data_IF_522396043642
#
_entry.id   IF_522396043642
#
_cell.length_a   1.000
_cell.length_b   1.000
_cell.length_c   1.000
_cell.angle_alpha   90.00
_cell.angle_beta   90.00
_cell.angle_gamma   90.00
#
_symmetry.space_group_name_H-M   'P 1'
#
loop_
_entity.id
_entity.type
_entity.pdbx_description
1 polymer ?
#
# COMPACT_ATOMS: atom_id res chain seq x y z
N UNK A 1 -5.87 -22.66 -4.40
CA UNK A 1 -5.79 -21.42 -3.87
C UNK A 1 -5.59 -22.21 -2.03
N UNK A 2 -4.30 -21.89 -1.54
CA UNK A 2 -4.34 -22.11 -0.09
C UNK A 2 -5.11 -20.98 0.85
N UNK A 3 -5.93 -20.86 1.24
CA UNK A 3 -6.91 -20.26 2.39
C UNK A 3 -5.83 -20.02 3.18
N UNK A 4 -5.61 -20.58 4.45
CA UNK A 4 -4.75 -20.57 5.29
C UNK A 4 -3.16 -19.46 5.04
N UNK A 5 -2.90 -19.85 3.79
CA UNK A 5 -1.82 -18.98 3.44
C UNK A 5 -1.99 -17.65 2.54
N UNK A 6 -3.01 -17.87 2.24
CA UNK A 6 -3.52 -16.17 1.67
C UNK A 6 -4.08 -15.53 2.75
N UNK A 7 -5.10 -15.98 4.07
CA UNK A 7 -5.16 -14.79 5.11
C UNK A 7 -3.39 -14.29 5.77
N UNK A 8 -2.71 -15.86 6.16
CA UNK A 8 -1.57 -14.74 6.62
C UNK A 8 -0.75 -14.05 5.51
N UNK A 9 -0.87 -14.04 4.47
CA UNK A 9 -0.24 -13.44 4.07
C UNK A 9 -1.18 -11.64 3.92
N UNK A 10 -2.30 -11.43 3.61
CA UNK A 10 -2.89 -10.12 3.57
C UNK A 10 -2.77 -9.80 5.45
N UNK A 11 -2.46 -10.67 6.50
CA UNK A 11 -2.17 -10.20 7.71
C UNK A 11 -1.09 -9.62 7.35
N UNK A 12 0.13 -10.21 7.32
CA UNK A 12 1.16 -9.83 7.17
C UNK A 12 1.54 -7.94 6.02
N UNK A 13 0.77 -7.83 5.39
CA UNK A 13 0.35 -7.25 4.62
C UNK A 13 -0.52 -6.00 5.06
N UNK A 14 -0.93 -6.07 6.08
CA UNK A 14 -2.21 -4.96 7.01
C UNK A 14 -0.17 -4.53 7.45
N UNK A 15 -0.11 -5.64 8.44
CA UNK A 15 1.41 -4.78 9.67
C UNK A 15 2.04 -4.36 8.60
N UNK A 16 2.84 -4.54 7.56
CA UNK A 16 3.89 -3.83 6.68
C UNK A 16 3.14 -2.47 6.33
N UNK A 17 1.80 -2.45 6.00
CA UNK A 17 1.28 -0.73 5.78
C UNK A 17 1.03 -0.07 7.16
N UNK A 18 1.06 -0.85 8.22
CA UNK A 18 0.93 0.21 9.29
C UNK A 18 2.57 0.50 9.67
N UNK A 19 3.44 -0.70 9.61
CA UNK A 19 4.71 0.10 9.94
C UNK A 19 5.77 0.87 8.95
N UNK A 20 4.85 0.98 7.73
CA UNK A 20 5.45 1.69 6.63
C UNK A 20 4.76 2.97 6.80
N UNK A 21 4.06 2.97 7.04
CA UNK A 21 3.23 4.78 6.95
C UNK A 21 4.10 5.31 8.17
N UNK A 22 3.63 4.76 9.22
CA UNK A 22 4.57 5.40 10.74
C UNK A 22 6.53 5.89 10.43
N UNK A 23 6.84 4.59 9.48
CA UNK A 23 7.84 5.01 9.68
C UNK A 23 8.12 6.27 8.06
N UNK A 24 7.09 6.20 7.03
CA UNK A 24 7.19 7.41 5.90
C UNK A 24 6.72 8.69 7.17
N UNK A 25 5.69 8.29 8.12
CA UNK A 25 5.75 10.05 8.48
C UNK A 25 6.88 10.24 9.39
N UNK A 26 7.54 9.67 10.08
CA UNK A 26 8.82 10.02 10.65
C UNK A 26 9.74 9.90 9.97
N UNK A 27 10.02 9.86 8.92
CA UNK A 27 11.05 9.97 8.25
C UNK A 27 10.85 11.56 7.48
N UNK A 28 9.61 11.47 6.60
CA UNK A 28 9.11 12.67 6.40
C UNK A 28 9.17 13.93 7.36
N UNK A 29 8.63 13.60 8.21
CA UNK A 29 8.62 15.00 9.50
C UNK A 29 9.94 15.95 9.95
N UNK A 30 11.33 14.61 9.76
CA UNK A 30 12.52 15.34 9.87
C UNK A 30 13.62 15.95 8.57
N UNK A 31 12.22 16.03 7.61
CA UNK A 31 12.69 17.19 6.27
C UNK A 31 12.38 18.56 6.23
N UNK A 32 13.05 19.34 5.83
CA UNK A 32 12.84 20.76 5.99
C UNK A 32 10.88 20.84 5.50
N UNK A 33 10.24 21.78 6.32
CA UNK A 33 8.80 21.93 6.32
C UNK A 33 8.04 20.94 6.83
N UNK A 34 8.68 19.26 7.12
CA UNK A 34 7.82 18.10 7.30
C UNK A 34 7.17 17.93 6.57
N UNK A 35 6.06 17.54 7.78
CA UNK A 35 4.48 16.26 6.60
C UNK A 35 3.98 17.49 5.88
N UNK A 36 4.10 18.26 5.95
CA UNK A 36 3.56 19.84 4.99
C UNK A 36 4.69 20.29 4.31
N UNK A 37 5.49 19.84 3.91
CA UNK A 37 7.11 19.95 2.81
C UNK A 37 5.90 19.40 1.47
N UNK A 38 5.93 21.13 0.73
CA UNK A 38 5.17 20.20 -0.52
C UNK A 38 6.31 19.00 -1.63
N UNK A 39 5.66 18.67 -2.12
CA UNK A 39 6.12 17.70 -3.22
C UNK A 39 6.35 17.92 -4.84
N UNK A 40 7.26 18.86 -5.49
CA UNK A 40 7.14 19.60 -6.27
C UNK A 40 7.49 18.42 -8.03
N UNK A 41 6.90 17.45 -7.73
CA UNK A 41 6.67 16.20 -8.84
C UNK A 41 5.48 15.86 -8.45
N UNK A 42 4.53 16.31 -9.72
CA UNK A 42 2.90 16.21 -9.26
C UNK A 42 2.53 14.86 -10.03
N UNK A 43 3.06 14.52 -10.81
CA UNK A 43 2.37 13.61 -11.80
C UNK A 43 2.92 12.08 -11.71
N UNK A 44 2.48 11.09 -11.96
CA UNK A 44 2.75 9.51 -11.95
C UNK A 44 3.22 9.06 -10.79
N UNK A 45 3.72 7.93 -10.45
CA UNK A 45 4.36 7.63 -9.35
C UNK A 45 4.45 8.11 -7.98
N UNK A 46 3.73 7.36 -6.69
CA UNK A 46 3.95 7.97 -5.79
C UNK A 46 5.27 8.12 -5.13
N UNK A 47 5.45 9.13 -4.44
CA UNK A 47 6.96 9.12 -3.75
C UNK A 47 7.35 8.53 -2.66
N UNK A 48 8.07 7.36 -2.53
CA UNK A 48 8.30 6.03 -1.67
C UNK A 48 9.45 7.11 -0.35
N UNK A 49 8.83 7.07 1.05
CA UNK A 49 9.40 7.71 1.81
C UNK A 49 9.88 6.47 2.53
N UNK A 50 9.77 5.06 2.82
CA UNK A 50 10.16 4.17 3.27
C UNK A 50 10.49 3.34 2.58
N UNK A 51 11.97 2.93 1.88
CA UNK A 51 11.76 2.18 0.97
C UNK A 51 12.17 0.28 1.11
N UNK A 52 12.11 0.09 3.10
CA UNK A 52 12.28 -1.45 3.56
C UNK A 52 10.75 -1.58 3.55
N UNK A 53 9.73 -0.78 3.43
CA UNK A 53 8.20 -1.58 3.51
C UNK A 53 7.98 -1.33 2.28
N UNK A 54 8.66 -0.72 1.18
CA UNK A 54 8.02 -1.05 0.00
C UNK A 54 8.59 -2.12 -0.53
N UNK A 55 9.92 -2.35 -0.59
CA UNK A 55 10.26 -4.10 -0.73
C UNK A 55 9.50 -4.98 0.11
N UNK A 56 9.55 -4.55 0.95
CA UNK A 56 8.15 -5.64 1.78
C UNK A 56 7.33 -6.27 1.27
N UNK A 57 6.54 -4.62 1.14
CA UNK A 57 5.45 -5.02 -0.06
C UNK A 57 4.78 -5.94 -0.77
N UNK A 58 6.03 -5.32 -1.88
CA UNK A 58 6.18 -5.87 -3.07
C UNK A 58 6.47 -7.26 -3.31
N UNK A 59 7.24 -8.25 -2.33
CA UNK A 59 7.29 -9.61 -1.61
C UNK A 59 5.78 -9.72 -0.79
N UNK A 60 5.66 -9.60 -0.05
CA UNK A 60 4.31 -9.80 -0.15
C UNK A 60 3.33 -10.07 -1.51
N UNK A 61 3.38 -8.95 -1.91
CA UNK A 61 2.55 -8.67 -3.10
C UNK A 61 2.70 -9.76 -4.41
N UNK A 62 3.85 -10.46 -4.55
CA UNK A 62 4.77 -10.93 -5.76
C UNK A 62 4.39 -12.56 -4.54
N UNK A 63 3.83 -12.73 -3.44
CA UNK A 63 3.49 -14.12 -2.96
C UNK A 63 1.85 -14.26 -3.09
N UNK A 64 1.30 -13.34 -2.71
CA UNK A 64 -0.01 -13.42 -3.28
C UNK A 64 -0.57 -13.68 -4.53
N UNK A 65 0.51 -12.66 -5.30
CA UNK A 65 -0.34 -13.38 -6.88
C UNK A 65 0.46 -14.26 -7.44
N UNK A 66 0.93 -15.02 -6.50
CA UNK A 66 1.38 -16.62 -6.91
C UNK A 66 0.22 -17.74 -6.26
N UNK A 67 -0.51 -16.65 -4.94
CA UNK A 67 -1.74 -17.91 -4.71
C UNK A 67 -2.95 -17.25 -5.25
N UNK A 68 -3.07 -16.18 -5.57
CA UNK A 68 -4.19 -15.79 -6.22
C UNK A 68 -4.68 -15.07 -7.34
N UNK A 69 -3.71 -15.32 -8.57
CA UNK A 69 -3.32 -14.92 -9.82
C UNK A 69 -4.49 -14.11 -10.46
N UNK A 70 -6.02 -14.39 -9.98
CA UNK A 70 -7.08 -14.20 -10.75
C UNK A 70 -7.17 -12.51 -10.36
N UNK A 71 -6.76 -12.25 -9.35
CA UNK A 71 -6.58 -10.93 -8.86
C UNK A 71 -5.27 -10.03 -8.61
N UNK A 72 -4.17 -10.37 -9.82
CA UNK A 72 -2.93 -9.95 -9.87
C UNK A 72 -3.36 -8.43 -9.84
N UNK A 73 -3.91 -7.90 -10.72
CA UNK A 73 -4.17 -6.63 -11.20
C UNK A 73 -4.90 -5.63 -9.82
N UNK A 74 -5.74 -5.99 -8.95
CA UNK A 74 -5.63 -5.71 -7.92
C UNK A 74 -4.53 -5.49 -7.00
N UNK A 75 -4.26 -6.45 -6.33
CA UNK A 75 -2.97 -6.50 -6.12
C UNK A 75 -1.92 -5.59 -6.12
N UNK A 76 -2.15 -5.57 -7.69
CA UNK A 76 -0.18 -4.59 -8.21
C UNK A 76 -1.01 -3.02 -8.94
N UNK A 77 -2.46 -2.69 -8.31
CA UNK A 77 -2.78 -1.52 -8.61
C UNK A 77 -1.93 -0.67 -7.59
N UNK A 78 -2.14 0.61 -8.28
CA UNK A 78 -1.71 1.84 -7.79
C UNK A 78 -2.24 3.00 -7.46
N UNK A 79 -2.33 3.42 -6.39
CA UNK A 79 -3.20 5.08 -6.48
C UNK A 79 -3.32 5.83 -7.40
N UNK A 80 -4.09 6.62 -8.15
CA UNK A 80 -3.61 7.73 -8.65
C UNK A 80 -3.60 8.94 -8.56
N UNK A 81 -2.46 9.75 -8.75
CA UNK A 81 -1.90 11.25 -8.30
C UNK A 81 -2.33 11.90 -9.70
N UNK A 82 -3.16 12.97 -9.44
CA UNK A 82 -3.92 13.80 -10.00
C UNK A 82 -2.76 14.83 -10.38
N UNK A 83 -2.46 15.77 -11.50
CA UNK A 83 -1.77 16.68 -11.78
C UNK A 83 -2.78 17.90 -11.50
N UNK A 84 -2.13 18.86 -10.72
CA UNK A 84 -2.42 20.70 -10.70
C UNK A 84 -2.45 20.67 -9.07
N UNK A 85 -1.99 19.87 -8.29
CA UNK A 85 -2.84 19.97 -6.68
C UNK A 85 -1.53 19.95 -6.39
N UNK A 86 -1.52 20.71 -5.18
CA UNK A 86 -0.03 21.13 -4.11
C UNK A 86 -0.27 20.21 -3.02
N UNK A 87 0.14 18.55 -3.43
CA UNK A 87 0.64 17.48 -2.40
C UNK A 87 1.75 17.78 -1.13
N UNK A 88 1.37 17.60 -0.27
CA UNK A 88 2.16 17.82 0.78
C UNK A 88 2.84 15.85 0.76
N UNK A 89 3.85 15.91 1.41
CA UNK A 89 4.43 14.87 1.88
C UNK A 89 3.29 13.49 2.94
N UNK A 90 2.48 14.38 3.65
CA UNK A 90 1.39 13.64 4.86
C UNK A 90 0.80 13.22 3.49
N UNK A 91 0.04 14.23 2.49
CA UNK A 91 -1.07 13.71 1.90
C UNK A 91 -0.63 12.37 0.79
N UNK A 92 0.61 12.59 0.29
CA UNK A 92 1.50 11.25 -0.55
C UNK A 92 1.41 9.60 0.77
N UNK A 93 2.07 9.87 1.60
CA UNK A 93 1.60 8.60 2.18
C UNK A 93 0.42 8.32 2.78
N UNK A 94 -0.77 9.22 3.02
CA UNK A 94 -1.81 8.86 3.31
C UNK A 94 -2.63 8.00 2.20
N UNK A 95 -2.42 8.88 0.99
CA UNK A 95 -2.91 8.20 -0.29
C UNK A 95 -2.08 6.77 -0.44
N UNK A 96 -0.61 6.73 -0.32
CA UNK A 96 -0.13 5.62 -1.02
C UNK A 96 -0.57 4.64 0.30
N UNK A 97 -0.84 4.49 0.84
CA UNK A 97 -0.80 3.74 2.42
C UNK A 97 -2.49 3.77 2.29
N UNK A 98 -3.39 4.18 2.27
CA UNK A 98 -4.90 3.90 2.11
C UNK A 98 -5.08 3.37 1.15
N UNK A 99 -4.57 3.43 -0.35
CA UNK A 99 -4.99 2.67 -1.19
C UNK A 99 -4.99 1.43 -1.28
N UNK A 100 -3.48 0.87 -0.06
CA UNK A 100 -3.38 -0.27 -0.01
C UNK A 100 -4.15 -0.84 0.84
N UNK A 101 -4.83 -0.23 2.21
CA UNK A 101 -5.54 -0.98 3.27
C UNK A 101 -7.01 -1.20 2.16
N UNK A 102 -7.67 -0.48 1.26
CA UNK A 102 -8.25 -0.45 0.83
C UNK A 102 -8.48 -1.97 -0.29
N UNK A 103 -7.18 -2.06 -0.58
CA UNK A 103 -7.19 -3.34 -2.15
C UNK A 103 -6.87 -4.55 -0.61
N UNK A 104 -6.11 -4.81 0.85
CA UNK A 104 -6.32 -5.53 1.32
C UNK A 104 -7.66 -5.95 1.92
N UNK A 105 -8.43 -4.73 2.47
CA UNK A 105 -9.90 -5.21 2.88
C UNK A 105 -10.98 -5.50 1.75
N UNK A 106 -10.78 -5.21 0.32
CA UNK A 106 -11.24 -6.03 -0.39
C UNK A 106 -10.86 -7.57 -1.09
N UNK A 107 -9.23 -7.46 -0.89
CA UNK A 107 -8.80 -9.22 -0.89
C UNK A 107 -9.71 -10.11 0.31
N UNK A 108 -9.54 -9.67 1.61
CA UNK A 108 -10.03 -10.41 2.16
C UNK A 108 -11.50 -10.68 2.51
N UNK A 109 -12.59 -9.75 1.33
CA UNK A 109 -13.88 -10.08 1.61
C UNK A 109 -13.86 -10.71 0.18
N UNK A 110 -13.32 -10.60 -0.69
CA UNK A 110 -13.39 -11.71 -2.09
C UNK A 110 -13.12 -13.28 -1.66
N UNK A 111 -11.75 -13.38 -0.83
CA UNK A 111 -11.14 -14.66 -0.56
C UNK A 111 -12.29 -15.26 1.13
N UNK A 112 -12.93 -14.44 1.40
CA UNK A 112 -13.67 -14.86 2.71
C UNK A 112 -14.93 -15.25 2.37
N UNK A 113 -15.75 -15.02 1.41
CA UNK A 113 -16.87 -15.29 0.73
C UNK A 113 -16.88 -16.45 -0.11
N UNK A 114 -15.49 -17.29 0.51
CA UNK A 114 -15.37 -18.48 -0.60
C UNK A 114 -16.44 -19.68 0.52
N UNK A 115 -17.06 -19.91 1.52
CA UNK A 115 -17.25 -20.82 2.50
C UNK A 115 -18.78 -21.21 2.70
N UNK A 116 -19.48 -20.51 1.50
CA UNK A 116 -21.11 -21.16 1.65
C UNK A 116 -21.36 -21.63 0.21
N UNK A 117 -21.06 -22.95 -0.21
CA UNK A 117 -22.00 -24.06 -0.88
C UNK A 117 -21.36 -25.03 -0.68
#
# INVERSE_FOLDING_TARGET
MNEVRVQQLLDRWSTVLEMGEQASRTKASKNQNGLEGRITRTTGTPVIFDFDAFGNQNAVQSSLCQEIPQYADLIRSKPEIMDGHAWTRGDFIELYFGHFRLVVDKLRRLTGQTTDV
#
